data_IF_165348582901
#
_entry.id   IF_165348582901
#
_cell.length_a   1.000
_cell.length_b   1.000
_cell.length_c   1.000
_cell.angle_alpha   90.00
_cell.angle_beta   90.00
_cell.angle_gamma   90.00
#
_symmetry.space_group_name_H-M   'P 1'
#
loop_
_entity.id
_entity.type
_entity.pdbx_description
1 polymer ?
#
# COMPACT_ATOMS: atom_id res chain seq x y z
N UNK A 1 -4.02 37.65 -13.30
CA UNK A 1 -4.00 36.17 -13.65
C UNK A 1 -5.46 35.34 -13.50
N UNK A 2 -6.42 35.22 -13.81
CA UNK A 2 -7.79 34.75 -12.92
C UNK A 2 -7.51 33.49 -12.60
N UNK A 3 -8.06 33.47 -11.01
CA UNK A 3 -7.93 32.46 -10.68
C UNK A 3 -9.13 31.61 -10.56
N UNK A 4 -9.02 30.41 -11.53
CA UNK A 4 -9.66 29.59 -11.83
C UNK A 4 -11.03 28.60 -10.71
N UNK A 5 -11.33 29.91 -10.36
CA UNK A 5 -12.45 28.96 -9.57
C UNK A 5 -13.46 28.67 -10.29
N UNK A 6 -14.09 27.16 -9.65
CA UNK A 6 -15.05 26.36 -9.44
C UNK A 6 -16.61 27.39 -9.51
N UNK A 7 -17.22 27.13 -10.91
CA UNK A 7 -18.17 27.82 -10.64
C UNK A 7 -19.57 27.04 -10.35
N UNK A 8 -19.17 25.89 -9.63
CA UNK A 8 -20.30 25.13 -9.28
C UNK A 8 -20.02 24.30 -8.01
N UNK A 9 -20.39 23.76 -7.38
CA UNK A 9 -20.43 22.64 -6.28
C UNK A 9 -20.20 20.96 -7.51
N UNK A 10 -20.96 21.10 -8.25
CA UNK A 10 -20.08 19.58 -9.39
C UNK A 10 -18.79 20.12 -9.89
N UNK A 11 -18.97 20.90 -10.79
CA UNK A 11 -17.19 21.39 -11.09
C UNK A 11 -16.26 20.95 -10.21
N UNK A 12 -16.12 21.38 -8.75
CA UNK A 12 -15.28 21.17 -7.67
C UNK A 12 -15.31 19.34 -7.09
N UNK A 13 -16.59 18.98 -7.30
CA UNK A 13 -16.45 17.23 -7.22
C UNK A 13 -15.40 16.58 -8.58
N UNK A 14 -15.88 17.28 -9.39
CA UNK A 14 -15.44 16.29 -10.65
C UNK A 14 -13.87 16.72 -10.55
N UNK A 15 -13.33 17.95 -10.28
CA UNK A 15 -11.57 18.47 -10.31
C UNK A 15 -11.29 17.41 -8.97
N UNK A 16 -12.00 17.15 -7.92
CA UNK A 16 -11.43 16.42 -6.43
C UNK A 16 -11.57 14.90 -7.25
N UNK A 17 -12.45 14.79 -8.06
CA UNK A 17 -12.45 13.33 -8.70
C UNK A 17 -11.32 12.71 -9.35
N UNK A 18 -11.40 13.98 -10.15
CA UNK A 18 -10.04 13.57 -11.41
C UNK A 18 -8.68 13.00 -10.56
N UNK A 19 -8.25 14.78 -9.27
CA UNK A 19 -7.13 14.71 -8.44
C UNK A 19 -7.11 13.36 -7.76
N UNK A 20 -8.31 13.08 -6.85
CA UNK A 20 -7.76 11.68 -6.28
C UNK A 20 -7.65 10.00 -7.14
N UNK A 21 -8.13 10.53 -8.27
CA UNK A 21 -8.17 9.35 -9.51
C UNK A 21 -6.63 9.24 -9.70
N UNK A 22 -5.43 10.36 -9.92
CA UNK A 22 -4.79 10.25 -10.46
C UNK A 22 -3.77 10.68 -9.09
N UNK A 23 -3.58 10.77 -8.16
CA UNK A 23 -3.23 10.53 -6.63
C UNK A 23 -3.32 8.89 -6.61
N UNK A 24 -4.03 8.15 -6.71
CA UNK A 24 -4.35 6.49 -6.68
C UNK A 24 -3.22 6.20 -7.70
N UNK A 25 -3.81 6.62 -9.31
CA UNK A 25 -3.05 5.92 -10.04
C UNK A 25 -1.47 6.08 -9.76
N UNK A 26 -0.93 6.94 -9.16
CA UNK A 26 0.19 7.31 -9.21
C UNK A 26 0.60 6.32 -8.06
N UNK A 27 0.18 6.26 -6.91
CA UNK A 27 0.45 5.24 -5.88
C UNK A 27 0.65 4.17 -6.10
N UNK A 28 -0.91 3.32 -6.85
CA UNK A 28 -0.56 2.16 -7.24
C UNK A 28 0.67 1.70 -8.14
N UNK A 29 1.13 2.83 -9.04
CA UNK A 29 2.23 2.65 -9.68
C UNK A 29 3.48 2.46 -8.61
N UNK A 30 3.77 2.90 -7.93
CA UNK A 30 4.81 2.80 -6.79
C UNK A 30 4.80 1.85 -6.08
N UNK A 31 3.44 1.15 -5.50
CA UNK A 31 3.43 -0.07 -5.18
C UNK A 31 3.54 -0.99 -5.65
N UNK A 32 3.27 -1.40 -7.21
CA UNK A 32 3.63 -2.36 -8.01
C UNK A 32 5.24 -2.04 -8.71
N UNK A 33 5.65 -1.21 -8.23
CA UNK A 33 6.96 -1.25 -8.49
C UNK A 33 7.99 -2.45 -8.81
N UNK A 34 8.60 -2.31 -9.90
CA UNK A 34 8.90 -4.09 -10.86
C UNK A 34 8.17 -4.94 -10.43
N UNK A 35 6.72 -5.35 -10.41
CA UNK A 35 5.48 -5.88 -10.28
C UNK A 35 4.41 -5.60 -11.44
N UNK A 36 4.21 -4.55 -11.84
CA UNK A 36 3.29 -4.30 -13.16
C UNK A 36 3.95 -4.29 -14.45
N UNK A 37 3.73 -5.15 -15.02
CA UNK A 37 3.94 -4.62 -16.56
C UNK A 37 2.93 -4.60 -17.49
N UNK A 38 3.40 -3.28 -18.33
CA UNK A 38 2.21 -2.64 -19.10
C UNK A 38 3.42 -2.28 -20.17
N UNK A 39 2.26 -1.96 -22.09
CA UNK A 39 3.19 -1.63 -22.80
C UNK A 39 4.42 -0.74 -22.69
N UNK A 40 4.41 0.19 -21.69
CA UNK A 40 5.35 1.41 -21.30
C UNK A 40 6.17 0.88 -20.16
N UNK A 41 5.70 0.26 -19.40
CA UNK A 41 6.48 0.00 -18.26
C UNK A 41 7.20 -1.38 -18.25
N UNK A 42 8.15 -1.85 -18.10
CA UNK A 42 9.44 -2.50 -18.32
C UNK A 42 9.63 -3.17 -16.84
N UNK A 43 9.96 -4.38 -16.11
CA UNK A 43 10.10 -4.69 -15.57
C UNK A 43 12.04 -4.47 -15.44
N UNK A 44 12.69 -3.71 -14.78
CA UNK A 44 14.11 -3.80 -14.85
C UNK A 44 14.86 -4.21 -13.44
N UNK A 45 14.42 -4.94 -12.38
CA UNK A 45 15.19 -5.24 -11.71
C UNK A 45 14.51 -5.68 -9.98
N UNK A 46 14.65 -6.21 -9.30
CA UNK A 46 14.08 -6.82 -8.15
C UNK A 46 13.04 -5.96 -7.61
N UNK A 47 11.84 -6.61 -6.98
CA UNK A 47 10.86 -5.67 -6.37
C UNK A 47 11.56 -4.90 -5.29
N UNK A 48 11.35 -4.00 -4.80
CA UNK A 48 11.78 -2.62 -3.76
C UNK A 48 11.32 -3.51 -2.52
N UNK A 49 12.00 -3.75 -1.33
CA UNK A 49 12.11 -4.17 -0.21
C UNK A 49 10.73 -2.86 0.45
N UNK A 50 10.47 -2.87 1.73
CA UNK A 50 9.69 -1.91 2.28
C UNK A 50 10.22 -0.93 2.25
N UNK A 51 11.28 -0.25 2.74
CA UNK A 51 12.34 0.81 2.86
C UNK A 51 12.36 1.08 1.24
N UNK A 52 12.39 0.81 0.60
CA UNK A 52 12.96 1.42 -0.84
C UNK A 52 11.51 1.52 -1.32
N UNK A 53 10.61 1.05 -0.81
CA UNK A 53 9.06 1.34 -1.58
C UNK A 53 8.56 2.41 -0.79
N UNK A 54 8.64 2.78 0.23
CA UNK A 54 8.49 4.07 1.32
C UNK A 54 9.11 5.15 0.97
N UNK A 55 10.62 5.32 0.99
CA UNK A 55 11.19 6.40 -0.13
C UNK A 55 10.68 6.74 -1.10
N UNK A 56 10.69 6.07 -2.05
CA UNK A 56 10.16 6.52 -3.52
C UNK A 56 8.44 6.87 -2.87
N UNK A 57 7.75 6.72 -2.00
CA UNK A 57 6.65 7.23 -1.91
C UNK A 57 6.60 8.53 -1.46
N UNK A 58 7.68 8.74 -0.70
CA UNK A 58 7.41 10.62 0.20
C UNK A 58 8.03 11.00 -0.67
N UNK A 59 9.22 10.25 -1.91
CA UNK A 59 9.51 11.13 -2.84
C UNK A 59 8.34 11.67 -3.76
N UNK A 60 7.94 10.82 -4.46
CA UNK A 60 6.77 11.02 -5.43
C UNK A 60 5.87 11.83 -4.69
N UNK A 61 4.91 11.29 -3.42
CA UNK A 61 4.21 11.65 -3.10
C UNK A 61 3.98 12.15 -1.53
N UNK A 62 5.09 13.97 -1.39
CA UNK A 62 5.10 13.89 -0.06
C UNK A 62 3.64 14.55 0.48
N UNK A 63 3.29 14.44 1.46
CA UNK A 63 2.25 14.50 2.04
C UNK A 63 1.84 16.19 2.60
N UNK A 64 2.49 16.94 2.41
CA UNK A 64 2.62 18.71 2.67
C UNK A 64 2.59 19.39 1.33
N UNK A 65 2.63 18.31 -0.21
CA UNK A 65 2.94 18.98 -1.11
C UNK A 65 4.42 19.91 -1.65
N UNK A 66 5.31 19.87 -0.12
CA UNK A 66 6.56 20.36 -0.26
C UNK A 66 7.44 18.81 -0.39
N UNK A 67 8.61 19.04 -1.26
CA UNK A 67 9.60 18.12 -1.51
C UNK A 67 10.42 17.59 0.12
N UNK A 68 10.11 16.66 0.46
CA UNK A 68 10.76 16.28 1.59
C UNK A 68 12.73 16.10 1.55
N UNK A 69 13.14 16.36 2.38
CA UNK A 69 15.00 16.13 2.00
C UNK A 69 15.00 14.22 2.43
N UNK A 70 16.33 14.02 2.17
CA UNK A 70 16.62 12.83 2.52
C UNK A 70 16.63 12.65 4.27
N UNK A 71 16.99 13.60 5.28
CA UNK A 71 16.82 12.94 6.41
C UNK A 71 15.17 13.17 7.15
N UNK A 72 14.39 14.18 6.59
CA UNK A 72 12.55 13.71 6.91
C UNK A 72 12.23 12.48 5.95
N UNK A 73 12.70 12.43 5.14
CA UNK A 73 12.77 11.08 4.25
C UNK A 73 13.25 9.69 5.48
N UNK A 74 14.25 9.41 5.33
CA UNK A 74 14.50 8.31 6.26
C UNK A 74 14.09 8.58 7.47
N UNK A 75 13.88 9.86 8.35
CA UNK A 75 13.12 9.78 9.77
C UNK A 75 11.72 9.04 9.54
N UNK A 76 10.54 9.96 8.68
CA UNK A 76 9.26 8.96 8.40
C UNK A 76 9.24 7.77 7.96
N UNK A 77 10.12 7.07 7.57
CA UNK A 77 10.25 5.99 6.80
C UNK A 77 10.45 4.98 8.19
N UNK A 78 11.73 5.07 9.40
CA UNK A 78 11.75 4.42 10.22
C UNK A 78 10.93 4.85 11.48
N UNK A 79 10.27 5.91 11.33
CA UNK A 79 9.74 6.47 12.71
C UNK A 79 7.82 6.70 12.58
N UNK A 80 7.44 6.72 10.83
CA UNK A 80 5.76 6.33 10.63
C UNK A 80 5.47 5.21 10.99
N UNK A 81 5.25 4.19 11.57
CA UNK A 81 4.72 3.08 12.02
C UNK A 81 3.21 2.90 11.01
N UNK A 82 2.41 3.88 11.54
CA UNK A 82 1.01 3.60 10.64
C UNK A 82 1.59 3.86 9.22
N UNK A 83 1.91 4.73 8.22
CA UNK A 83 2.05 4.36 7.23
C UNK A 83 2.49 3.64 6.37
N UNK A 84 3.79 3.36 7.23
CA UNK A 84 4.59 1.63 6.61
C UNK A 84 3.76 0.74 6.71
N UNK A 85 3.00 0.64 7.89
CA UNK A 85 1.63 -0.85 7.99
C UNK A 85 0.60 -0.15 6.75
N UNK A 86 0.12 0.46 6.74
CA UNK A 86 -0.89 1.12 5.22
C UNK A 86 -0.30 0.36 3.99
N UNK A 87 0.80 1.39 3.86
CA UNK A 87 1.20 1.21 2.25
C UNK A 87 1.81 -0.67 2.35
N UNK A 88 2.23 -1.47 3.54
CA UNK A 88 2.46 -2.61 3.08
C UNK A 88 0.83 -3.06 2.86
N UNK A 89 0.13 -2.89 3.85
CA UNK A 89 -0.77 -3.48 3.45
C UNK A 89 -1.99 -3.41 2.30
N UNK A 90 -1.92 -1.93 1.79
CA UNK A 90 -2.32 -1.46 0.04
C UNK A 90 -1.47 -2.59 -0.64
N UNK A 91 0.24 -2.21 -0.76
CA UNK A 91 0.93 -3.57 -1.48
C UNK A 91 0.04 -4.25 -1.42
N UNK A 92 -0.02 -5.39 -0.58
CA UNK A 92 -0.16 -6.74 -0.38
C UNK A 92 -1.34 -6.86 -1.36
N UNK A 93 -2.98 -6.41 -0.97
CA UNK A 93 -3.83 -6.20 -1.65
C UNK A 93 -3.47 -5.38 -3.45
N UNK A 94 -2.81 -4.73 -3.77
CA UNK A 94 -2.58 -4.19 -5.59
C UNK A 94 -1.72 -5.75 -6.22
N UNK A 95 -1.21 -6.21 -5.14
CA UNK A 95 -0.37 -7.52 -5.34
C UNK A 95 -1.18 -8.74 -5.73
N UNK A 96 -2.08 -9.03 -5.11
CA UNK A 96 -3.07 -9.96 -4.92
C UNK A 96 -4.32 -9.34 -5.96
N UNK A 97 -4.72 -8.57 -6.20
CA UNK A 97 -5.78 -8.18 -7.08
C UNK A 97 -4.85 -8.32 -9.16
N UNK A 98 -3.73 -7.74 -8.42
CA UNK A 98 -3.21 -8.06 -10.10
C UNK A 98 -2.87 -9.08 -10.25
N UNK A 99 -2.44 -10.83 -9.67
CA UNK A 99 -2.41 -11.66 -9.71
C UNK A 99 -3.87 -12.73 -10.07
N UNK A 100 -4.68 -12.14 -9.09
CA UNK A 100 -5.40 -13.20 -8.91
C UNK A 100 -7.11 -12.87 -9.29
N UNK A 101 -6.95 -11.23 -9.63
CA UNK A 101 -8.56 -10.65 -10.22
C UNK A 101 -8.45 -10.42 -11.43
N UNK A 102 -9.55 -10.20 -11.86
CA UNK A 102 -9.71 -9.80 -13.43
C UNK A 102 -9.77 -8.31 -13.02
N UNK A 103 -10.13 -7.82 -14.33
CA UNK A 103 -9.64 -6.23 -14.71
C UNK A 103 -10.90 -5.80 -14.01
N UNK A 104 -11.87 -6.37 -14.12
CA UNK A 104 -13.07 -5.30 -13.56
C UNK A 104 -13.46 -4.97 -11.85
N UNK A 105 -12.87 -5.49 -11.14
CA UNK A 105 -13.17 -5.19 -9.67
C UNK A 105 -12.10 -4.39 -9.19
N UNK A 106 -12.67 -3.23 -8.26
CA UNK A 106 -12.01 -2.22 -8.09
C UNK A 106 -11.18 -2.55 -6.59
N UNK A 107 -10.14 -2.46 -6.63
CA UNK A 107 -9.04 -3.14 -6.14
C UNK A 107 -9.33 -2.20 -4.49
N UNK A 108 -9.72 -0.54 -4.55
CA UNK A 108 -10.00 0.24 -3.84
C UNK A 108 -11.22 0.25 -3.05
N UNK A 109 -11.73 -0.79 -3.72
CA UNK A 109 -13.29 -0.94 -2.66
C UNK A 109 -12.83 -1.66 -1.75
N UNK A 110 -12.02 -2.65 -1.77
CA UNK A 110 -11.95 -4.16 -1.03
C UNK A 110 -10.64 -3.30 -0.09
N UNK A 111 -9.96 -2.58 -0.39
CA UNK A 111 -9.26 -1.69 0.76
C UNK A 111 -10.20 -1.08 1.58
N UNK A 112 -11.08 -0.17 0.81
CA UNK A 112 -11.61 0.81 1.92
C UNK A 112 -12.92 -0.22 2.60
N UNK A 113 -13.38 -1.35 2.14
CA UNK A 113 -14.26 -2.47 3.15
C UNK A 113 -13.23 -3.23 4.41
N UNK A 114 -12.38 -3.54 3.86
CA UNK A 114 -11.09 -3.47 5.52
C UNK A 114 -10.94 -2.10 6.29
N UNK A 115 -10.49 -1.30 5.88
CA UNK A 115 -10.46 -0.04 6.43
C UNK A 115 -11.40 0.08 7.33
N UNK A 116 -12.43 -0.53 7.13
CA UNK A 116 -13.95 0.49 7.64
C UNK A 116 -13.68 -1.01 8.64
N UNK A 117 -14.16 -1.77 8.45
CA UNK A 117 -13.82 -3.14 9.50
C UNK A 117 -12.89 -3.20 10.81
N UNK A 118 -11.78 -2.65 10.16
CA UNK A 118 -10.33 -2.42 11.08
C UNK A 118 -10.67 -1.01 11.77
N UNK A 119 -11.49 0.33 11.55
CA UNK A 119 -11.90 1.11 12.13
C UNK A 119 -12.42 0.85 13.45
N UNK A 120 -13.63 -0.36 13.09
CA UNK A 120 -14.44 -1.00 14.25
C UNK A 120 -13.94 -1.84 15.02
N UNK A 121 -13.10 -2.78 14.63
CA UNK A 121 -12.45 -3.50 15.51
C UNK A 121 -11.46 -2.99 16.75
N UNK A 122 -10.97 -4.03 17.87
CA UNK A 122 -10.47 -3.64 19.15
C UNK A 122 -9.02 -3.12 18.47
N UNK A 123 -8.15 -2.69 19.49
CA UNK A 123 -6.59 -2.29 19.10
C UNK A 123 -6.19 -3.35 19.35
N UNK A 124 -5.89 -4.17 19.95
CA UNK A 124 -6.02 -5.88 19.72
C UNK A 124 -5.73 -6.50 18.49
N UNK A 125 -6.90 -6.41 18.03
CA UNK A 125 -7.01 -6.94 16.82
C UNK A 125 -6.10 -6.20 15.23
N UNK A 126 -6.33 -4.76 15.63
CA UNK A 126 -5.59 -3.89 15.11
C UNK A 126 -4.03 -3.91 15.09
N UNK A 127 -3.28 -4.45 16.26
CA UNK A 127 -2.15 -4.73 16.47
C UNK A 127 -1.72 -6.39 15.87
N UNK A 128 -2.81 -7.34 15.83
CA UNK A 128 -2.28 -8.45 15.03
C UNK A 128 -2.26 -8.45 13.91
N UNK A 129 -3.46 -7.80 13.40
CA UNK A 129 -3.56 -7.19 11.86
C UNK A 129 -2.14 -6.52 11.59
N UNK A 130 -1.89 -5.54 12.20
CA UNK A 130 -0.94 -4.86 11.79
C UNK A 130 0.57 -5.83 11.64
N UNK A 131 1.04 -6.05 12.48
CA UNK A 131 2.38 -7.26 12.16
C UNK A 131 2.18 -8.59 11.41
N UNK A 132 0.64 -9.66 11.13
CA UNK A 132 0.84 -10.03 10.19
C UNK A 132 0.67 -9.59 8.91
N UNK A 133 0.06 -8.17 8.57
CA UNK A 133 0.49 -7.63 7.42
C UNK A 133 1.89 -7.36 6.81
N UNK A 134 2.90 -6.46 8.59
CA UNK A 134 4.34 -6.45 8.08
C UNK A 134 5.45 -7.68 7.27
N UNK A 135 4.93 -8.53 8.44
CA UNK A 135 5.80 -9.85 8.34
C UNK A 135 5.36 -10.65 6.89
N UNK A 136 4.19 -10.34 6.11
CA UNK A 136 3.57 -11.32 5.14
C UNK A 136 4.90 -10.31 3.83
N UNK A 137 4.71 -9.24 3.92
CA UNK A 137 5.00 -7.68 2.74
C UNK A 137 7.06 -8.03 3.56
N UNK A 138 6.99 -8.28 4.55
CA UNK A 138 8.55 -8.73 4.40
C UNK A 138 8.93 -9.78 3.61
N UNK A 139 8.78 -10.86 4.11
CA UNK A 139 8.72 -12.33 3.57
C UNK A 139 8.64 -12.73 2.23
N UNK A 140 7.67 -11.64 1.34
CA UNK A 140 7.58 -11.06 0.14
C UNK A 140 8.79 -10.35 -1.22
N UNK A 141 8.77 -9.43 -0.08
CA UNK A 141 9.68 -8.69 -0.99
C UNK A 141 10.84 -7.74 -0.22
N UNK A 142 11.56 -8.76 0.88
CA UNK A 142 12.93 -8.42 1.84
C UNK A 142 14.20 -8.85 0.87
N UNK A 143 13.98 -10.25 0.17
CA UNK A 143 15.00 -10.90 -0.37
C UNK A 143 15.39 -10.42 -1.58
N UNK A 144 15.22 -9.20 -2.05
CA UNK A 144 15.81 -9.01 -3.71
C UNK A 144 15.55 -9.86 -4.45
N UNK A 145 14.22 -10.53 -4.59
CA UNK A 145 13.59 -11.33 -5.84
C UNK A 145 13.21 -10.54 -6.74
N UNK A 146 13.20 -10.88 -7.97
CA UNK A 146 12.52 -10.67 -9.06
C UNK A 146 11.11 -11.46 -9.21
N UNK A 147 10.09 -9.79 -9.29
CA UNK A 147 8.48 -10.71 -9.57
C UNK A 147 8.31 -12.01 -10.67
N UNK A 148 9.13 -12.06 -11.45
CA UNK A 148 9.20 -13.40 -12.32
C UNK A 148 9.03 -15.12 -11.83
N UNK A 149 9.73 -14.58 -10.77
CA UNK A 149 10.70 -15.91 -9.84
C UNK A 149 9.65 -16.40 -8.85
N UNK A 150 8.75 -15.34 -8.64
CA UNK A 150 7.60 -15.26 -7.20
C UNK A 150 6.83 -16.47 -7.58
N UNK A 151 6.55 -17.82 -7.03
CA UNK A 151 4.88 -18.20 -6.77
C UNK A 151 3.70 -16.92 -6.92
N UNK A 152 2.72 -17.66 -7.24
CA UNK A 152 1.65 -16.61 -7.84
C UNK A 152 0.58 -17.00 -6.18
N UNK A 153 1.19 -18.36 -5.58
CA UNK A 153 0.44 -18.58 -4.81
C UNK A 153 0.61 -17.95 -3.31
N UNK A 154 1.73 -17.28 -3.42
CA UNK A 154 2.57 -16.97 -2.03
C UNK A 154 1.88 -15.30 -1.87
N UNK A 155 1.25 -15.03 -3.32
CA UNK A 155 0.76 -13.31 -3.27
C UNK A 155 -0.69 -13.87 -2.33
N UNK A 156 -0.55 -13.84 -1.39
CA UNK A 156 -1.96 -13.13 -0.19
C UNK A 156 -1.95 -12.05 0.35
N UNK A 157 -3.28 -12.27 1.33
CA UNK A 157 -3.45 -10.76 2.03
C UNK A 157 -3.79 -11.80 3.11
N UNK A 158 -4.31 -10.85 4.26
CA UNK A 158 -4.19 -11.71 5.59
C UNK A 158 -5.75 -11.42 5.68
N UNK A 159 -6.13 -12.72 5.83
CA UNK A 159 -8.01 -13.20 6.32
C UNK A 159 -8.52 -12.33 7.59
N UNK A 160 -9.86 -12.04 7.77
CA UNK A 160 -9.84 -11.54 8.88
C UNK A 160 -9.95 -12.76 9.83
N UNK A 161 -9.98 -14.04 9.54
CA UNK A 161 -9.99 -15.32 9.79
C UNK A 161 -8.48 -15.47 10.53
N UNK A 162 -7.11 -15.34 9.81
CA UNK A 162 -6.06 -15.51 9.97
C UNK A 162 -5.76 -14.19 11.23
N UNK A 163 -6.09 -13.52 11.51
CA UNK A 163 -6.38 -12.36 12.23
C UNK A 163 -7.05 -12.72 13.97
N UNK A 164 -8.31 -13.31 13.50
CA UNK A 164 -8.70 -13.33 14.63
C UNK A 164 -8.17 -14.76 15.55
N UNK A 165 -7.45 -15.52 14.90
CA UNK A 165 -6.85 -17.03 15.26
C UNK A 165 -5.77 -16.29 15.90
N UNK A 166 -5.30 -15.27 15.49
CA UNK A 166 -4.13 -14.82 15.82
C UNK A 166 -4.21 -13.96 17.11
N UNK A 167 -5.56 -13.44 17.08
CA UNK A 167 -5.53 -12.73 18.73
C UNK A 167 -6.46 -14.06 19.43
N UNK A 168 -6.92 -14.83 19.24
CA UNK A 168 -7.27 -16.04 20.13
C UNK A 168 -6.21 -16.64 20.79
N UNK A 169 -4.71 -16.83 19.56
CA UNK A 169 -3.53 -17.59 20.73
C UNK A 169 -3.52 -16.63 21.66
N UNK A 170 -3.57 -15.35 21.94
CA UNK A 170 -2.91 -14.52 23.22
C UNK A 170 -1.67 -14.18 22.94
N UNK A 171 -0.76 -14.39 21.33
CA UNK A 171 0.78 -13.39 21.43
C UNK A 171 0.66 -13.02 19.89
N UNK A 172 0.45 -11.89 20.11
CA UNK A 172 1.14 -10.91 19.00
C UNK A 172 2.60 -11.94 18.38
N UNK A 173 3.02 -11.86 16.85
CA UNK A 173 3.66 -12.45 16.38
C UNK A 173 4.95 -11.68 16.44
N UNK A 174 5.82 -12.13 16.37
CA UNK A 174 7.20 -10.96 16.13
C UNK A 174 7.17 -10.71 15.34
N UNK A 175 7.62 -9.21 15.28
CA UNK A 175 8.20 -7.96 13.64
C UNK A 175 8.73 -8.83 13.46
N UNK A 176 9.27 -9.05 11.92
CA UNK A 176 10.28 -9.58 11.21
C UNK A 176 10.95 -8.20 10.81
N UNK A 177 12.64 -8.51 10.42
CA UNK A 177 13.46 -7.47 10.53
C UNK A 177 14.39 -7.55 9.60
#
# INVERSE_FOLDING_TARGET
>A
MAQDMPKSPSTYRDAMGELLKYQRSNLCLLLLTNILETKRITINGPVPNQKAMLTSIYVDLPPKGNKMTKSEIDHQVMNNYAMRYRMCYARLVMVYFYVHKSKKDSQWTDIDKRLAILRGSSCEFQQHHSTLVLNRDFQLFSHKRDYKTMNREDFSVPTLEEVQDSVNSGIVPALLK
#
